data_IF_713501786194
#
_entry.id   IF_713501786194
#
_cell.length_a   1.000
_cell.length_b   1.000
_cell.length_c   1.000
_cell.angle_alpha   90.00
_cell.angle_beta   90.00
_cell.angle_gamma   90.00
#
_symmetry.space_group_name_H-M   'P 1'
#
loop_
_entity.id
_entity.type
_entity.pdbx_description
1 polymer ?
#
# COMPACT_ATOMS: atom_id res chain seq x y z
N UNK A 1 4.83 -1.31 5.41
CA UNK A 1 5.51 -0.35 6.11
C UNK A 1 4.70 0.80 7.16
N UNK A 2 5.11 1.78 7.79
CA UNK A 2 4.36 2.85 8.35
C UNK A 2 3.02 3.15 7.42
N UNK A 3 2.72 3.24 6.50
CA UNK A 3 1.57 3.51 5.52
C UNK A 3 0.60 2.63 5.83
N UNK A 4 0.67 1.20 6.29
CA UNK A 4 -0.03 0.21 6.35
C UNK A 4 -0.43 -0.24 4.83
N UNK A 5 -0.30 0.09 4.03
CA UNK A 5 -0.27 -0.21 2.23
C UNK A 5 0.85 -0.92 2.46
N UNK A 6 0.42 -2.88 1.67
CA UNK A 6 0.92 -3.71 0.81
C UNK A 6 0.51 -4.01 -0.49
N UNK A 7 1.62 -4.02 -1.49
CA UNK A 7 1.83 -4.48 -2.86
C UNK A 7 1.41 -6.41 -3.16
N UNK A 8 1.21 -6.94 -1.70
CA UNK A 8 1.60 -8.12 -1.39
C UNK A 8 -0.29 -8.99 -2.34
N UNK A 9 0.18 -10.26 -3.44
CA UNK A 9 -0.85 -10.36 -4.35
C UNK A 9 -2.30 -10.87 -3.36
N UNK A 10 -3.33 -10.68 -3.87
CA UNK A 10 -4.43 -11.59 -3.49
C UNK A 10 -4.68 -12.95 -3.58
N UNK A 11 -5.15 -13.27 -2.59
CA UNK A 11 -5.12 -14.71 -2.76
C UNK A 11 -5.54 -15.50 -4.33
N UNK A 12 -5.05 -16.30 -4.51
CA UNK A 12 -5.37 -16.86 -5.89
C UNK A 12 -6.64 -17.88 -6.51
N UNK A 13 -7.10 -18.28 -5.08
CA UNK A 13 -8.69 -19.00 -5.19
C UNK A 13 -9.50 -17.57 -5.77
N UNK A 14 -9.36 -16.48 -5.62
CA UNK A 14 -10.44 -15.62 -5.41
C UNK A 14 -10.56 -15.68 -6.96
N UNK A 15 -9.19 -16.06 -7.64
CA UNK A 15 -9.66 -16.02 -9.18
C UNK A 15 -10.51 -16.82 -10.16
N UNK A 16 -10.65 -18.03 -9.54
CA UNK A 16 -11.56 -18.82 -9.95
C UNK A 16 -13.01 -18.87 -8.73
N UNK A 17 -13.33 -18.71 -7.88
CA UNK A 17 -14.41 -18.18 -7.17
C UNK A 17 -15.07 -16.95 -6.85
N UNK A 18 -14.44 -16.05 -7.53
CA UNK A 18 -15.00 -14.51 -7.79
C UNK A 18 -13.64 -13.53 -8.38
N UNK A 19 -14.07 -13.97 -9.89
CA UNK A 19 -12.83 -13.07 -10.55
C UNK A 19 -12.78 -11.73 -10.65
N UNK A 20 -13.66 -11.19 -10.27
CA UNK A 20 -14.58 -9.62 -10.26
C UNK A 20 -13.76 -9.24 -8.83
N UNK A 21 -13.75 -9.73 -8.11
CA UNK A 21 -13.12 -9.17 -6.88
C UNK A 21 -11.52 -9.74 -6.31
N UNK A 22 -11.03 -10.60 -7.46
CA UNK A 22 -9.65 -10.97 -7.71
C UNK A 22 -9.10 -9.90 -8.33
N UNK A 23 -9.49 -9.05 -9.82
CA UNK A 23 -8.89 -8.36 -10.72
C UNK A 23 -8.84 -6.89 -9.71
N UNK A 24 -10.11 -6.65 -8.81
CA UNK A 24 -10.28 -5.26 -8.42
C UNK A 24 -8.82 -5.31 -6.88
N UNK A 25 -8.85 -6.39 -6.16
CA UNK A 25 -8.06 -6.69 -5.28
C UNK A 25 -6.44 -6.75 -5.43
N UNK A 26 -6.33 -7.24 -6.88
CA UNK A 26 -5.12 -7.34 -7.84
C UNK A 26 -4.25 -5.67 -8.46
N UNK A 27 -6.04 -4.77 -9.17
CA UNK A 27 -5.33 -3.50 -9.08
C UNK A 27 -4.85 -2.57 -8.02
N UNK A 28 -5.52 -2.86 -6.83
CA UNK A 28 -5.04 -2.08 -5.43
C UNK A 28 -3.78 -2.16 -5.37
N UNK A 29 -3.25 -3.87 -5.00
CA UNK A 29 -2.54 -4.49 -5.14
C UNK A 29 -0.60 -3.92 -5.94
N UNK A 30 -1.09 -3.97 -6.96
CA UNK A 30 -0.34 -2.96 -8.04
C UNK A 30 -0.18 -1.43 -7.61
N UNK A 31 -1.17 -0.98 -7.34
CA UNK A 31 -1.06 0.85 -7.02
C UNK A 31 0.00 0.44 -5.73
N UNK A 32 -0.49 -0.51 -5.14
CA UNK A 32 0.50 -0.19 -3.43
C UNK A 32 2.10 -0.48 -3.72
N UNK A 33 2.07 -1.61 -4.48
CA UNK A 33 3.53 -1.74 -4.72
C UNK A 33 4.48 -1.51 -5.84
N UNK A 34 4.12 -0.20 -6.60
CA UNK A 34 4.25 0.47 -7.27
C UNK A 34 5.08 2.15 -6.20
N UNK A 35 4.12 2.40 -5.36
CA UNK A 35 4.19 3.04 -4.25
C UNK A 35 5.33 2.60 -3.53
N UNK A 36 5.63 1.37 -3.35
CA UNK A 36 6.76 1.00 -2.41
C UNK A 36 7.71 -0.11 -3.04
N UNK A 37 8.25 -0.01 -4.40
CA UNK A 37 9.19 -0.42 -5.01
C UNK A 37 10.27 0.41 -4.85
N UNK A 38 11.30 -0.57 -4.46
CA UNK A 38 12.53 -0.11 -4.59
C UNK A 38 13.29 -0.20 -6.35
N UNK A 39 13.89 1.15 -6.00
CA UNK A 39 14.84 1.63 -7.35
C UNK A 39 13.10 2.35 -8.22
N UNK A 40 12.37 2.72 -7.72
CA UNK A 40 11.12 3.39 -8.00
C UNK A 40 10.69 4.44 -7.43
N UNK A 41 9.22 4.22 -7.09
CA UNK A 41 8.71 5.62 -6.17
C UNK A 41 9.10 4.95 -4.37
N UNK A 42 9.36 3.96 -4.06
CA UNK A 42 9.29 3.42 -2.74
C UNK A 42 10.63 3.93 -2.55
N UNK A 43 11.60 4.62 -3.19
CA UNK A 43 12.62 5.33 -2.68
C UNK A 43 12.40 6.43 -2.26
N UNK A 44 11.39 7.00 -2.34
CA UNK A 44 11.28 8.92 -1.76
C UNK A 44 10.45 8.58 -0.55
N UNK A 45 10.57 9.51 0.15
CA UNK A 45 9.93 9.57 1.54
C UNK A 45 8.62 10.13 1.85
N UNK A 46 7.94 9.86 2.88
CA UNK A 46 6.56 10.68 2.42
C UNK A 46 6.08 11.81 3.86
N UNK A 47 5.58 13.17 3.09
CA UNK A 47 5.18 13.88 4.31
C UNK A 47 4.16 13.91 4.89
N UNK A 48 4.28 14.04 6.04
CA UNK A 48 3.05 13.99 7.02
C UNK A 48 3.10 15.32 7.91
N UNK A 49 1.89 15.37 7.62
CA UNK A 49 0.92 16.75 8.36
C UNK A 49 -0.14 16.44 9.02
N UNK A 50 -0.10 16.79 10.29
CA UNK A 50 -1.03 16.56 11.46
C UNK A 50 -2.10 18.07 11.07
N UNK A 51 -3.31 17.45 11.58
CA UNK A 51 -4.37 18.66 10.99
C UNK A 51 -5.16 18.78 12.69
N UNK A 52 -4.89 19.78 13.41
CA UNK A 52 -5.74 19.39 14.55
C UNK A 52 -5.20 18.31 15.41
N UNK A 53 -4.36 17.34 15.64
CA UNK A 53 -4.22 16.31 16.21
C UNK A 53 -2.27 16.43 16.50
N UNK A 54 -1.95 15.89 17.14
CA UNK A 54 -0.75 15.35 17.90
C UNK A 54 0.37 14.62 16.58
N UNK A 55 1.19 14.94 16.00
CA UNK A 55 2.03 13.74 15.15
C UNK A 55 2.55 12.88 16.17
N UNK A 56 2.28 11.53 16.21
CA UNK A 56 3.16 10.39 16.74
C UNK A 56 4.78 10.65 16.58
N UNK A 57 5.46 10.49 17.70
CA UNK A 57 6.56 10.75 17.38
C UNK A 57 7.47 8.98 16.65
N UNK A 58 7.14 7.58 16.94
CA UNK A 58 6.87 6.92 16.32
C UNK A 58 6.93 7.05 14.72
N UNK A 59 6.56 8.13 14.31
CA UNK A 59 6.07 8.43 12.51
C UNK A 59 7.25 9.11 12.38
N UNK A 60 8.25 9.96 13.45
CA UNK A 60 8.64 11.30 12.85
C UNK A 60 10.16 10.62 12.22
N UNK A 61 10.87 9.25 12.30
CA UNK A 61 11.71 8.62 11.82
C UNK A 61 11.63 8.29 10.71
#
# INVERSE_FOLDING_TARGET
>A
GALGVRGGRPPLALASSDPTAYVRALTRAGEAAELTAPGGLGDFGWLLQPVGVALDPLLAE
#
